data_IF_791087928844
#
_entry.id   IF_791087928844
#
_cell.length_a   1.000
_cell.length_b   1.000
_cell.length_c   1.000
_cell.angle_alpha   90.00
_cell.angle_beta   90.00
_cell.angle_gamma   90.00
#
_symmetry.space_group_name_H-M   'P 1'
#
loop_
_entity.id
_entity.type
_entity.pdbx_description
1 polymer ?
#
# COMPACT_ATOMS: atom_id res chain seq x y z
N UNK A 1 -2.40 -1.93 8.14
CA UNK A 1 -2.69 -0.22 8.11
C UNK A 1 -3.13 -0.12 9.54
N UNK A 2 -2.51 0.70 9.85
CA UNK A 2 -3.04 0.95 11.78
C UNK A 2 -3.90 2.21 11.94
N UNK A 3 -3.36 2.75 10.89
CA UNK A 3 -3.66 4.27 10.70
C UNK A 3 -4.53 4.60 9.18
N UNK A 4 -5.51 3.97 9.34
CA UNK A 4 -6.16 3.62 8.42
C UNK A 4 -7.10 4.88 7.71
N UNK A 5 -7.30 5.52 6.42
CA UNK A 5 -8.28 6.20 6.15
C UNK A 5 -9.45 6.23 6.78
N UNK A 6 -10.46 7.09 7.36
CA UNK A 6 -11.80 6.59 8.00
C UNK A 6 -12.53 6.56 6.75
N UNK A 7 -12.26 6.86 5.71
CA UNK A 7 -13.68 6.79 4.57
C UNK A 7 -13.20 5.47 3.91
N UNK A 8 -12.08 4.46 4.43
CA UNK A 8 -12.16 2.82 4.21
C UNK A 8 -12.77 2.52 4.52
N UNK A 9 -13.64 2.79 5.93
CA UNK A 9 -14.90 1.83 6.86
C UNK A 9 -16.02 2.26 6.22
N UNK A 10 -16.44 3.02 5.11
CA UNK A 10 -17.84 3.36 4.38
C UNK A 10 -18.17 1.74 3.97
N UNK A 11 -19.88 1.61 4.19
CA UNK A 11 -20.03 0.19 3.53
C UNK A 11 -20.46 0.19 2.16
N UNK A 12 -20.67 1.70 1.61
CA UNK A 12 -20.67 1.41 0.40
C UNK A 12 -19.34 2.49 -0.26
N UNK A 13 -18.73 1.48 -1.21
CA UNK A 13 -17.49 2.05 -1.96
C UNK A 13 -17.94 3.37 -2.92
N UNK A 14 -19.05 3.17 -3.38
CA UNK A 14 -19.14 4.62 -3.87
C UNK A 14 -19.15 6.04 -3.38
N UNK A 15 -19.67 5.71 -2.14
CA UNK A 15 -19.59 6.98 -1.38
C UNK A 15 -18.06 7.33 -0.58
N UNK A 16 -17.40 6.02 -0.92
CA UNK A 16 -15.95 6.51 -0.39
C UNK A 16 -15.25 7.50 -1.28
N UNK A 17 -15.66 6.52 -2.75
CA UNK A 17 -14.84 7.34 -4.16
C UNK A 17 -15.38 8.73 -4.49
N UNK A 18 -16.57 9.18 -3.70
CA UNK A 18 -17.26 10.50 -4.04
C UNK A 18 -16.29 11.47 -2.89
N UNK A 19 -16.11 10.93 -1.67
CA UNK A 19 -14.93 11.92 -0.58
C UNK A 19 -13.81 11.21 -1.21
N UNK A 20 -12.78 10.61 -1.57
CA UNK A 20 -11.59 10.36 -1.84
C UNK A 20 -11.48 11.53 -3.07
N UNK A 21 -12.40 11.52 -4.45
CA UNK A 21 -12.75 12.32 -5.20
C UNK A 21 -12.79 14.03 -5.01
N UNK A 22 -13.30 14.11 -3.90
CA UNK A 22 -13.58 15.55 -2.76
C UNK A 22 -12.23 15.88 -2.48
N UNK A 23 -11.59 14.98 -2.13
CA UNK A 23 -10.05 15.27 -1.48
C UNK A 23 -8.88 15.60 -2.49
N UNK A 24 -9.41 14.65 -3.39
CA UNK A 24 -7.94 14.78 -4.32
C UNK A 24 -8.06 15.86 -5.35
N UNK A 25 -9.40 16.91 -5.67
CA UNK A 25 -10.10 17.97 -6.29
C UNK A 25 -9.77 18.76 -5.37
N UNK A 26 -9.59 18.90 -4.27
CA UNK A 26 -9.36 20.00 -3.18
C UNK A 26 -7.92 20.09 -2.92
N UNK A 27 -6.81 19.27 -3.19
CA UNK A 27 -5.52 19.01 -2.99
C UNK A 27 -5.08 19.54 -4.58
N UNK A 28 -5.73 19.21 -5.39
CA UNK A 28 -5.08 20.29 -6.73
C UNK A 28 -5.52 21.17 -7.30
N UNK A 29 -6.73 21.55 -6.10
CA UNK A 29 -6.81 23.23 -6.52
C UNK A 29 -6.06 24.22 -5.48
N UNK A 30 -5.70 23.86 -4.76
CA UNK A 30 -4.82 24.16 -3.64
C UNK A 30 -3.65 24.66 -4.08
N UNK A 31 -3.08 23.80 -4.87
CA UNK A 31 -1.88 24.26 -5.55
C UNK A 31 -1.48 24.92 -6.84
N UNK A 32 -2.65 25.43 -6.73
CA UNK A 32 -2.68 26.44 -8.02
C UNK A 32 -1.49 28.01 -7.56
N UNK A 33 -0.23 28.50 -8.69
CA UNK A 33 -0.43 29.82 -7.82
C UNK A 33 -0.92 30.84 -7.61
N UNK A 34 -2.26 31.14 -8.63
CA UNK A 34 -3.35 32.11 -8.46
C UNK A 34 -4.20 31.11 -8.45
N UNK A 35 -5.42 31.92 -7.04
CA UNK A 35 -6.94 31.54 -7.38
C UNK A 35 -7.81 32.23 -8.12
N UNK A 36 -7.96 32.10 -9.11
CA UNK A 36 -9.60 32.51 -9.79
C UNK A 36 -10.34 32.56 -8.84
N UNK A 37 -11.21 33.31 -9.45
CA UNK A 37 -12.65 33.62 -8.86
C UNK A 37 -13.26 31.90 -9.37
N UNK A 38 -13.35 31.53 -10.19
CA UNK A 38 -13.85 29.68 -10.34
C UNK A 38 -12.79 28.68 -9.51
N UNK A 39 -12.00 28.64 -9.20
CA UNK A 39 -10.98 28.02 -8.12
C UNK A 39 -11.45 28.54 -6.93
N UNK A 40 -11.37 29.61 -6.30
CA UNK A 40 -12.26 29.85 -5.38
C UNK A 40 -13.76 29.18 -4.92
N UNK A 41 -14.80 29.78 -6.02
CA UNK A 41 -15.93 28.82 -6.43
C UNK A 41 -15.65 27.15 -6.09
N UNK A 42 -15.19 26.72 -6.68
CA UNK A 42 -14.99 25.13 -6.76
C UNK A 42 -14.25 24.87 -4.96
N UNK A 43 -13.49 25.03 -4.86
CA UNK A 43 -13.29 25.18 -3.12
C UNK A 43 -14.33 25.23 -2.11
N UNK A 44 -15.23 26.25 -2.61
CA UNK A 44 -16.00 26.94 -1.46
C UNK A 44 -17.43 25.82 -1.72
N UNK A 45 -17.19 24.95 -2.87
CA UNK A 45 -18.49 23.95 -3.17
C UNK A 45 -18.57 23.03 -2.62
N UNK A 46 -16.91 22.38 -3.32
CA UNK A 46 -16.40 21.10 -2.26
C UNK A 46 -16.36 20.92 -1.10
N UNK A 47 -15.89 22.25 -0.38
CA UNK A 47 -15.59 22.36 1.48
C UNK A 47 -17.58 22.76 1.74
N UNK A 48 -18.25 23.06 1.42
CA UNK A 48 -19.58 22.88 1.24
C UNK A 48 -20.22 21.68 1.55
N UNK A 49 -19.81 21.15 0.71
CA UNK A 49 -20.75 19.62 0.43
C UNK A 49 -19.85 18.29 1.37
N UNK A 50 -18.84 18.34 1.98
CA UNK A 50 -18.02 17.62 3.13
C UNK A 50 -18.76 18.51 4.45
N UNK A 51 -19.93 18.11 4.98
CA UNK A 51 -20.16 18.52 6.26
C UNK A 51 -19.27 18.82 7.03
N UNK A 52 -18.94 20.15 7.86
CA UNK A 52 -18.43 20.52 9.05
C UNK A 52 -17.24 21.23 8.63
N UNK A 53 -16.26 21.09 7.13
CA UNK A 53 -15.17 21.27 6.65
C UNK A 53 -15.21 22.87 6.54
N UNK A 54 -16.28 23.57 6.16
CA UNK A 54 -16.25 25.13 6.29
C UNK A 54 -16.39 25.35 7.57
N UNK A 55 -16.97 24.85 8.75
CA UNK A 55 -17.33 25.90 10.07
C UNK A 55 -16.01 25.15 10.74
N UNK A 56 -15.90 23.95 11.06
CA UNK A 56 -14.74 23.48 12.20
C UNK A 56 -13.33 23.14 11.42
N UNK A 57 -13.32 23.14 10.06
CA UNK A 57 -12.03 23.39 9.32
C UNK A 57 -11.96 21.37 9.80
N UNK A 58 -12.89 20.56 9.43
CA UNK A 58 -12.88 19.06 9.34
C UNK A 58 -14.23 18.37 9.52
N UNK A 59 -14.19 17.79 8.30
CA UNK A 59 -16.02 17.01 7.83
C UNK A 59 -15.63 15.45 8.74
N UNK A 60 -16.42 14.70 8.43
CA UNK A 60 -16.39 13.12 8.83
C UNK A 60 -14.87 12.54 8.31
N UNK A 61 -14.62 13.27 7.12
CA UNK A 61 -12.97 12.31 7.09
C UNK A 61 -12.04 13.25 6.12
N UNK A 62 -12.10 14.78 6.03
CA UNK A 62 -11.61 15.25 5.79
C UNK A 62 -11.30 16.58 6.62
N UNK A 63 -9.57 16.61 6.57
CA UNK A 63 -9.57 18.11 7.55
C UNK A 63 -8.79 19.00 6.51
N UNK A 64 -9.03 20.54 6.83
CA UNK A 64 -8.19 21.17 6.83
C UNK A 64 -7.38 21.62 7.90
N UNK A 65 -5.86 21.53 7.55
CA UNK A 65 -4.66 22.11 8.40
C UNK A 65 -4.52 23.71 7.96
N UNK A 66 -4.85 24.28 8.90
CA UNK A 66 -3.84 25.98 8.38
C UNK A 66 -3.01 25.92 9.49
N UNK A 67 -1.62 26.54 9.04
CA UNK A 67 -0.51 26.40 9.86
C UNK A 67 -0.41 27.60 9.98
N UNK A 68 -0.15 28.36 8.80
CA UNK A 68 0.53 29.83 8.74
C UNK A 68 -0.83 30.37 7.60
N UNK A 69 -2.02 31.78 7.90
CA UNK A 69 -2.69 32.66 7.32
C UNK A 69 -3.83 31.61 7.03
N UNK A 70 -4.83 31.85 6.92
CA UNK A 70 -5.77 31.08 6.43
C UNK A 70 -6.46 31.22 5.24
N UNK A 71 -6.92 29.73 4.79
CA UNK A 71 -7.45 29.37 3.20
C UNK A 71 -8.62 30.36 3.56
N UNK A 72 -9.67 29.95 4.59
CA UNK A 72 -10.83 30.15 4.42
C UNK A 72 -11.50 31.08 5.59
N UNK A 73 -12.73 32.13 5.61
CA UNK A 73 -12.82 32.69 7.01
C UNK A 73 -14.02 33.15 6.53
N UNK A 74 -15.55 33.11 7.62
CA UNK A 74 -16.33 33.73 7.15
C UNK A 74 -16.52 35.57 7.70
N UNK A 75 -17.03 36.27 6.30
CA UNK A 75 -17.13 37.31 6.58
C UNK A 75 -19.03 37.92 6.09
N UNK A 76 -19.00 38.51 6.51
CA UNK A 76 -20.35 38.98 6.59
C UNK A 76 -21.52 38.10 6.13
N UNK A 77 -21.22 36.86 7.55
CA UNK A 77 -22.28 35.58 7.18
C UNK A 77 -21.69 34.68 6.38
N UNK A 78 -21.01 35.06 5.16
CA UNK A 78 -20.53 33.81 4.33
C UNK A 78 -19.06 33.54 4.14
N UNK A 79 -19.25 32.20 3.68
CA UNK A 79 -17.86 31.83 3.80
C UNK A 79 -16.71 32.18 2.69
N UNK A 80 -15.74 32.40 2.67
CA UNK A 80 -14.89 33.39 1.32
C UNK A 80 -13.76 32.50 1.63
N UNK A 81 -12.36 32.36 -0.10
CA UNK A 81 -11.81 32.04 0.16
C UNK A 81 -10.75 33.60 0.44
N UNK A 82 -9.80 33.58 1.42
CA UNK A 82 -8.88 34.37 1.32
C UNK A 82 -7.92 34.61 0.65
N UNK A 83 -7.33 33.52 0.32
CA UNK A 83 -6.01 33.09 -0.12
C UNK A 83 -6.06 33.46 -1.57
N UNK A 84 -5.36 34.21 -2.15
CA UNK A 84 -5.12 34.62 -3.94
C UNK A 84 -4.05 33.57 -4.21
N UNK A 85 -3.86 32.60 -3.79
CA UNK A 85 -2.92 31.73 -4.20
C UNK A 85 -1.92 30.71 -3.36
N UNK A 86 -1.36 29.71 -3.79
CA UNK A 86 -0.72 29.10 -2.78
C UNK A 86 0.64 29.57 -1.96
N UNK A 87 1.10 30.76 -2.55
CA UNK A 87 2.10 31.04 -1.25
C UNK A 87 1.39 32.12 -0.37
N UNK A 88 -0.03 32.22 -0.63
CA UNK A 88 -0.55 33.39 0.32
C UNK A 88 -0.92 32.65 1.97
N UNK A 89 -0.79 31.26 1.95
CA UNK A 89 -1.29 30.47 3.07
C UNK A 89 -0.20 29.52 2.91
N UNK A 90 -0.15 28.89 4.60
CA UNK A 90 0.87 27.63 4.72
C UNK A 90 -0.53 26.43 5.28
N UNK A 91 -0.69 25.61 4.87
CA UNK A 91 -1.56 24.82 4.82
C UNK A 91 -1.85 23.32 4.04
N UNK A 92 -2.72 22.77 4.46
CA UNK A 92 -3.46 21.43 3.44
C UNK A 92 -4.53 20.95 3.93
N UNK A 93 -5.30 19.82 3.30
CA UNK A 93 -6.49 18.88 3.26
C UNK A 93 -5.81 17.61 3.60
N UNK A 94 -6.32 17.04 4.27
CA UNK A 94 -5.63 15.58 5.15
C UNK A 94 -6.92 14.84 5.27
N UNK A 95 -6.73 13.44 4.81
CA UNK A 95 -7.77 12.67 5.20
C UNK A 95 -7.88 12.09 6.76
N UNK A 96 -9.07 12.00 7.47
CA UNK A 96 -8.75 11.69 8.90
C UNK A 96 -8.74 10.08 8.84
N UNK A 97 -7.82 9.81 9.82
CA UNK A 97 -7.60 8.44 10.03
C UNK A 97 -8.52 7.66 10.93
N UNK A 98 -8.33 6.43 11.03
CA UNK A 98 -9.56 5.47 12.09
C UNK A 98 -8.49 5.62 13.44
N UNK A 99 -9.88 5.48 14.13
CA UNK A 99 -9.27 5.03 15.55
C UNK A 99 -8.99 3.78 15.29
N UNK A 100 -7.96 3.38 16.12
CA UNK A 100 -6.73 2.37 16.15
C UNK A 100 -7.45 1.36 16.91
N UNK A 101 -7.77 0.19 16.67
CA UNK A 101 -8.09 -1.13 17.14
C UNK A 101 -6.92 -1.91 17.65
N UNK A 102 -6.91 -1.96 19.18
CA UNK A 102 -5.59 -2.48 19.94
C UNK A 102 -5.85 -4.24 19.48
N UNK A 103 -6.83 -4.35 19.48
CA UNK A 103 -6.85 -6.07 19.78
C UNK A 103 -6.41 -6.62 17.82
N UNK A 104 -7.07 -5.42 16.83
CA UNK A 104 -6.56 -5.77 15.59
C UNK A 104 -5.18 -5.67 14.87
N UNK A 105 -4.38 -4.99 15.89
CA UNK A 105 -2.72 -4.82 16.22
C UNK A 105 -2.39 -6.07 16.75
N UNK A 106 -2.76 -6.31 17.66
CA UNK A 106 -2.41 -7.45 18.38
C UNK A 106 -2.52 -8.66 17.80
N UNK A 107 -3.78 -8.82 16.95
CA UNK A 107 -3.83 -10.24 16.56
C UNK A 107 -3.15 -10.50 15.61
N UNK A 108 -3.00 -8.98 14.01
CA UNK A 108 -1.69 -8.85 13.53
C UNK A 108 -0.27 -9.63 13.86
N UNK A 109 -0.09 -9.32 15.55
CA UNK A 109 1.36 -9.76 15.84
C UNK A 109 1.78 -11.06 16.24
N UNK A 110 0.56 -11.78 16.41
CA UNK A 110 0.08 -13.13 16.83
C UNK A 110 0.16 -13.96 15.59
N UNK A 111 -0.65 -13.67 14.80
CA UNK A 111 -0.29 -14.03 13.35
C UNK A 111 1.42 -14.24 12.66
N UNK A 112 1.62 -13.16 12.82
CA UNK A 112 3.08 -12.63 12.31
C UNK A 112 4.10 -13.67 13.40
N UNK A 113 3.94 -13.90 14.51
CA UNK A 113 4.48 -14.60 15.43
C UNK A 113 4.57 -16.39 15.09
N UNK A 114 3.50 -16.45 14.73
CA UNK A 114 3.47 -17.89 14.73
C UNK A 114 4.07 -18.40 13.22
N UNK A 115 4.03 -17.31 12.20
CA UNK A 115 4.65 -17.83 10.85
C UNK A 115 6.30 -17.87 11.30
N UNK A 116 6.68 -17.05 12.02
CA UNK A 116 8.29 -17.75 12.41
C UNK A 116 8.69 -16.92 11.17
N UNK A 117 8.92 -16.29 10.71
CA UNK A 117 9.43 -15.84 9.34
C UNK A 117 10.73 -15.01 9.70
N UNK A 118 12.23 -15.17 9.17
CA UNK A 118 13.22 -14.25 9.03
C UNK A 118 13.08 -12.63 8.34
N UNK A 119 12.30 -12.97 7.27
CA UNK A 119 12.02 -11.60 6.59
C UNK A 119 10.56 -11.56 6.18
N UNK A 120 10.09 -10.18 6.50
CA UNK A 120 8.83 -10.21 6.26
C UNK A 120 8.52 -8.92 5.01
N UNK A 121 8.09 -9.14 4.26
CA UNK A 121 7.29 -7.92 3.08
C UNK A 121 6.16 -7.49 3.73
N UNK A 122 6.16 -6.23 3.96
CA UNK A 122 5.26 -5.63 4.32
C UNK A 122 4.57 -4.88 3.23
N UNK A 123 3.35 -4.92 3.13
CA UNK A 123 2.52 -4.24 2.03
C UNK A 123 1.08 -3.29 3.10
N UNK A 124 0.93 -2.14 2.87
CA UNK A 124 -0.09 -0.92 3.27
C UNK A 124 0.50 -0.39 4.43
N UNK A 125 1.92 -0.46 4.71
CA UNK A 125 2.48 0.11 6.16
C UNK A 125 2.48 1.87 5.98
N UNK A 126 2.02 2.44 7.12
CA UNK A 126 1.93 3.95 6.89
C UNK A 126 3.13 4.92 7.02
N UNK A 127 4.38 4.25 7.55
CA UNK A 127 5.50 4.49 7.57
C UNK A 127 6.44 4.15 8.07
N UNK A 128 8.01 4.14 7.86
CA UNK A 128 8.82 3.51 9.04
C UNK A 128 8.47 3.46 10.42
N UNK A 129 8.23 5.13 10.84
CA UNK A 129 8.02 4.44 12.40
C UNK A 129 7.13 4.26 12.91
N UNK A 130 6.25 4.33 12.22
CA UNK A 130 4.65 2.82 12.56
C UNK A 130 5.14 1.50 12.41
N UNK A 131 5.72 1.12 11.38
CA UNK A 131 6.38 -0.04 11.09
C UNK A 131 7.92 -0.46 12.63
N UNK A 132 7.99 0.37 12.75
CA UNK A 132 9.33 -0.10 13.77
C UNK A 132 8.44 -0.04 15.62
N UNK A 133 7.83 0.78 15.78
CA UNK A 133 6.68 0.64 16.62
C UNK A 133 6.24 -0.30 17.05
N UNK A 134 5.50 -1.26 15.57
CA UNK A 134 4.81 -1.99 15.84
C UNK A 134 5.65 -3.76 16.05
N UNK A 135 6.66 -3.47 15.20
CA UNK A 135 8.03 -4.42 15.43
C UNK A 135 8.48 -4.58 17.03
N UNK A 136 8.71 -3.46 17.52
CA UNK A 136 9.79 -3.32 18.72
C UNK A 136 8.38 -3.14 20.29
N UNK A 137 7.88 -2.71 19.99
CA UNK A 137 6.29 -2.57 21.06
C UNK A 137 5.67 -3.86 20.50
N UNK A 138 4.74 -4.08 20.16
CA UNK A 138 3.29 -4.84 19.62
C UNK A 138 3.81 -6.37 19.71
N UNK A 139 5.18 -6.79 19.03
CA UNK A 139 5.65 -8.14 18.46
C UNK A 139 5.96 -8.79 19.50
N UNK A 140 6.72 -7.88 20.77
CA UNK A 140 6.75 -8.51 21.93
C UNK A 140 6.11 -8.94 23.13
N UNK A 141 5.28 -7.89 22.88
CA UNK A 141 4.01 -8.01 23.95
C UNK A 141 2.91 -8.98 23.94
N UNK A 142 2.91 -9.59 22.74
CA UNK A 142 2.10 -10.57 21.86
C UNK A 142 3.22 -12.07 22.29
N UNK A 143 4.71 -11.82 22.52
CA UNK A 143 5.44 -12.93 23.14
C UNK A 143 6.14 -13.62 21.89
N UNK A 144 6.18 -12.37 21.04
CA UNK A 144 7.07 -12.73 19.77
C UNK A 144 8.71 -12.23 19.88
N UNK A 145 9.71 -12.17 19.08
CA UNK A 145 10.83 -11.47 18.85
C UNK A 145 10.91 -10.81 18.14
N UNK A 146 11.11 -9.13 18.23
CA UNK A 146 10.93 -8.59 16.64
C UNK A 146 11.97 -8.84 16.09
N UNK A 147 12.36 -8.08 14.83
CA UNK A 147 13.00 -8.15 14.11
C UNK A 147 13.87 -6.84 14.43
N UNK A 148 15.49 -7.13 13.75
CA UNK A 148 16.74 -6.44 14.23
C UNK A 148 16.63 -5.31 12.97
N UNK A 149 16.00 -5.81 11.73
CA UNK A 149 15.88 -4.77 10.72
C UNK A 149 14.89 -4.08 9.91
N UNK A 150 14.55 -2.71 10.89
CA UNK A 150 13.19 -2.75 9.89
C UNK A 150 13.31 -1.50 8.64
N UNK A 151 12.82 -1.01 7.29
CA UNK A 151 13.40 -0.27 6.32
C UNK A 151 11.54 -0.38 5.69
N UNK A 152 11.62 0.99 5.44
CA UNK A 152 10.44 1.57 4.29
C UNK A 152 11.08 3.10 4.00
N UNK A 153 10.53 3.61 2.43
CA UNK A 153 10.42 4.75 2.02
C UNK A 153 9.07 4.68 1.58
N UNK A 154 8.91 6.16 2.03
CA UNK A 154 7.32 6.64 1.93
C UNK A 154 7.40 6.91 0.47
N UNK A 155 6.31 6.28 -0.49
CA UNK A 155 5.92 6.48 -1.61
C UNK A 155 5.03 7.47 -1.87
N UNK A 156 4.48 7.12 -2.90
CA UNK A 156 3.98 8.09 -3.80
C UNK A 156 1.97 8.37 -3.55
N UNK A 157 1.87 7.35 -2.70
CA UNK A 157 0.15 7.36 -2.47
C UNK A 157 -0.22 8.37 -0.75
N UNK A 158 -1.06 9.41 -1.55
CA UNK A 158 -1.27 10.25 -0.48
C UNK A 158 -2.16 9.79 0.36
N UNK A 159 -2.52 8.84 -0.16
CA UNK A 159 -3.11 7.69 1.75
C UNK A 159 -2.24 7.60 2.95
N UNK A 160 -1.22 7.57 2.34
CA UNK A 160 0.15 7.03 3.46
C UNK A 160 0.08 5.41 3.67
N UNK A 161 0.21 5.07 2.45
CA UNK A 161 -0.22 3.41 2.19
C UNK A 161 1.41 2.90 1.60
N UNK A 162 2.52 2.05 2.26
CA UNK A 162 3.58 2.34 1.60
C UNK A 162 4.26 0.73 1.70
N UNK A 163 5.18 0.36 1.04
CA UNK A 163 5.85 -1.09 1.43
C UNK A 163 7.13 -1.14 2.09
N UNK A 164 7.25 -2.31 2.87
CA UNK A 164 8.40 -1.99 3.49
C UNK A 164 8.84 -3.49 4.15
N UNK A 165 10.09 -3.92 5.08
CA UNK A 165 10.57 -4.80 4.90
C UNK A 165 10.91 -4.73 6.58
N UNK A 166 10.95 -5.81 6.98
CA UNK A 166 11.56 -6.26 8.41
C UNK A 166 12.25 -7.92 8.60
N UNK A 167 13.41 -7.44 9.25
CA UNK A 167 14.47 -8.59 8.90
C UNK A 167 15.16 -8.85 10.05
N UNK A 168 15.60 -10.42 10.23
CA UNK A 168 16.35 -10.79 11.55
C UNK A 168 17.92 -10.82 11.41
N UNK A 169 18.41 -11.05 12.34
CA UNK A 169 20.08 -11.15 12.29
C UNK A 169 20.31 -12.31 11.61
N UNK A 170 21.40 -11.98 10.58
CA UNK A 170 21.73 -12.44 9.81
C UNK A 170 21.02 -12.72 8.27
N UNK A 171 19.82 -11.72 7.65
CA UNK A 171 19.45 -11.13 6.73
C UNK A 171 19.44 -9.63 6.72
N UNK A 172 20.63 -9.49 6.52
CA UNK A 172 21.50 -7.82 6.65
C UNK A 172 21.05 -7.28 5.64
N UNK A 173 20.23 -6.19 5.35
CA UNK A 173 19.75 -5.08 4.25
C UNK A 173 20.97 -4.48 3.95
N UNK A 174 21.45 -4.95 2.56
CA UNK A 174 23.20 -4.48 2.03
C UNK A 174 22.50 -3.16 1.53
N UNK A 175 21.68 -2.96 0.53
CA UNK A 175 21.42 -2.06 -0.22
C UNK A 175 19.68 -1.96 -0.53
N UNK A 176 19.13 -0.73 -0.33
CA UNK A 176 17.78 -0.66 -0.84
C UNK A 176 17.70 0.72 -2.38
N UNK A 177 17.08 0.14 -3.21
CA UNK A 177 16.77 1.17 -4.26
C UNK A 177 15.10 1.58 -4.28
N UNK A 178 14.76 2.76 -4.36
CA UNK A 178 13.81 3.00 -4.29
C UNK A 178 13.22 3.63 -5.61
N UNK A 179 12.37 3.33 -6.60
CA UNK A 179 11.63 3.62 -8.48
C UNK A 179 10.61 4.66 -7.92
N UNK A 180 10.54 5.36 -6.67
CA UNK A 180 9.14 6.00 -6.31
C UNK A 180 9.09 7.31 -7.24
N UNK A 181 10.70 7.70 -7.99
CA UNK A 181 10.78 8.80 -9.00
C UNK A 181 10.97 8.24 -10.65
N UNK A 182 10.58 6.83 -10.49
CA UNK A 182 10.85 6.52 -12.00
C UNK A 182 9.49 7.01 -12.97
N UNK A 183 9.88 7.58 -13.94
CA UNK A 183 9.14 7.87 -15.01
C UNK A 183 8.63 7.54 -16.32
N UNK A 184 7.42 7.92 -17.00
CA UNK A 184 7.63 7.31 -18.36
C UNK A 184 6.78 8.51 -19.71
N UNK A 185 6.87 8.44 -20.80
CA UNK A 185 5.96 9.33 -20.93
C UNK A 185 4.40 9.85 -20.50
N UNK A 186 4.04 8.33 -19.81
CA UNK A 186 3.03 8.80 -19.23
C UNK A 186 3.05 9.64 -17.70
N UNK A 187 3.82 9.99 -17.14
CA UNK A 187 4.32 10.11 -15.74
C UNK A 187 5.03 9.42 -15.15
N UNK A 188 4.45 9.17 -13.36
CA UNK A 188 5.60 8.68 -12.57
C UNK A 188 4.80 6.69 -13.04
N UNK A 189 5.55 6.17 -12.95
CA UNK A 189 5.44 4.85 -13.21
C UNK A 189 4.73 4.37 -11.74
N UNK A 190 4.78 4.49 -10.62
CA UNK A 190 4.67 3.50 -9.38
C UNK A 190 3.45 4.83 -8.78
N UNK A 191 2.66 4.29 -8.22
CA UNK A 191 2.08 4.89 -7.45
C UNK A 191 1.78 4.66 -5.98
N UNK A 192 2.97 3.92 -5.37
CA UNK A 192 3.78 3.74 -4.09
C UNK A 192 5.37 3.22 -4.71
N UNK A 193 5.71 1.95 -4.51
CA UNK A 193 7.13 2.21 -4.72
C UNK A 193 7.57 0.60 -5.40
N UNK A 194 8.00 0.52 -6.10
CA UNK A 194 8.70 -1.21 -6.54
C UNK A 194 10.15 -0.80 -5.74
N UNK A 195 10.30 -1.25 -3.99
CA UNK A 195 11.24 -1.27 -3.13
C UNK A 195 12.10 -2.53 -3.41
N UNK A 196 13.69 -1.99 -4.50
CA UNK A 196 14.67 -3.11 -4.52
C UNK A 196 15.05 -3.21 -2.97
N UNK A 197 15.41 -4.21 -2.49
CA UNK A 197 16.20 -4.89 -1.04
C UNK A 197 16.97 -5.62 -1.58
N UNK A 198 18.42 -5.54 -1.42
CA UNK A 198 19.66 -6.92 -1.43
C UNK A 198 19.84 -6.74 -0.37
N UNK A 199 19.52 -8.24 -0.09
CA UNK A 199 20.01 -8.81 1.82
C UNK A 199 21.04 -9.69 1.17
N UNK A 200 21.70 -10.01 2.71
CA UNK A 200 22.97 -11.02 2.63
C UNK A 200 21.66 -12.48 3.34
N UNK A 201 22.05 -14.02 3.07
CA UNK A 201 21.54 -14.68 3.81
C UNK A 201 22.32 -15.29 4.94
N UNK A 202 21.95 -16.06 6.15
CA UNK A 202 22.99 -16.42 6.74
C UNK A 202 24.20 -17.00 6.03
N UNK A 203 24.09 -17.90 4.59
CA UNK A 203 25.07 -19.06 4.10
C UNK A 203 25.77 -17.74 3.01
N UNK A 204 25.96 -16.76 3.35
CA UNK A 204 26.37 -15.43 2.18
C UNK A 204 25.72 -15.24 0.85
N UNK A 205 24.53 -15.89 0.56
CA UNK A 205 24.14 -15.71 -0.64
C UNK A 205 23.11 -14.34 -0.82
N UNK A 206 23.58 -13.88 -2.16
CA UNK A 206 22.56 -12.28 -2.29
C UNK A 206 21.24 -13.06 -2.54
N UNK A 207 20.53 -12.15 -1.78
CA UNK A 207 18.88 -12.38 -2.22
C UNK A 207 18.17 -10.88 -2.51
N UNK A 208 17.36 -10.39 -3.41
CA UNK A 208 16.85 -9.93 -3.98
C UNK A 208 15.33 -9.92 -3.55
N UNK A 209 15.01 -8.76 -3.25
CA UNK A 209 13.15 -9.12 -2.97
C UNK A 209 12.64 -7.42 -3.49
N UNK A 210 12.12 -7.70 -4.68
CA UNK A 210 11.55 -6.63 -5.49
C UNK A 210 9.93 -6.32 -4.43
N UNK A 211 9.83 -5.57 -4.07
CA UNK A 211 8.48 -5.34 -3.50
C UNK A 211 7.57 -4.69 -3.79
N UNK A 212 6.27 -4.59 -4.31
CA UNK A 212 5.77 -3.99 -5.02
C UNK A 212 3.89 -3.96 -4.04
N UNK A 213 3.28 -2.36 -4.30
CA UNK A 213 1.97 -2.86 -4.54
C UNK A 213 1.60 -1.95 -5.26
N UNK A 214 0.08 -2.32 -6.70
CA UNK A 214 0.27 -1.96 -7.61
C UNK A 214 -0.81 -1.29 -7.93
N UNK A 215 -1.33 -0.59 -8.92
CA UNK A 215 -2.61 0.44 -8.68
C UNK A 215 -3.69 -0.35 -8.55
N UNK A 216 -4.63 -0.21 -7.69
CA UNK A 216 -5.70 -1.33 -7.57
C UNK A 216 -7.04 -1.13 -8.23
N UNK A 217 -7.89 -1.78 -8.29
CA UNK A 217 -8.79 -1.58 -9.20
C UNK A 217 -10.06 -0.50 -8.89
N UNK A 218 -10.05 -0.33 -7.36
CA UNK A 218 -11.03 0.47 -7.03
C UNK A 218 -11.38 1.82 -7.39
N UNK A 219 -10.13 2.39 -7.64
CA UNK A 219 -10.07 3.83 -8.15
C UNK A 219 -10.20 4.42 -9.67
N UNK A 220 -11.05 5.17 -10.33
CA UNK A 220 -10.57 5.74 -11.29
C UNK A 220 -11.26 5.13 -12.82
N UNK A 221 -11.26 4.73 -13.55
CA UNK A 221 -11.75 3.93 -15.32
C UNK A 221 -10.56 3.00 -14.89
N UNK A 222 -11.28 1.78 -15.27
CA UNK A 222 -10.83 0.54 -15.40
C UNK A 222 -9.49 0.76 -16.27
N UNK A 223 -9.81 0.90 -17.56
CA UNK A 223 -9.06 1.31 -18.65
C UNK A 223 -7.73 2.22 -17.85
N UNK A 224 -7.60 3.11 -17.44
CA UNK A 224 -6.48 4.04 -16.88
C UNK A 224 -5.59 3.37 -15.83
N UNK A 225 -6.41 2.98 -15.01
CA UNK A 225 -6.16 1.65 -14.04
C UNK A 225 -5.09 0.54 -14.59
N UNK A 226 -5.60 -0.19 -15.44
CA UNK A 226 -5.15 -1.33 -16.49
C UNK A 226 -3.75 -0.65 -17.32
N UNK A 227 -4.04 0.02 -17.82
CA UNK A 227 -2.52 1.21 -18.69
C UNK A 227 -1.61 1.25 -17.14
N UNK A 228 -2.14 2.03 -16.13
CA UNK A 228 -0.84 2.01 -14.87
C UNK A 228 -0.44 0.68 -14.34
N UNK A 229 -1.35 -0.46 -13.97
CA UNK A 229 -0.43 -1.80 -13.68
C UNK A 229 0.07 -2.06 -14.75
N UNK A 230 -0.13 -1.97 -16.27
CA UNK A 230 0.86 -2.57 -17.14
C UNK A 230 2.28 -1.85 -16.94
N UNK A 231 2.07 -0.66 -17.06
CA UNK A 231 3.27 0.23 -16.75
C UNK A 231 4.01 -0.22 -15.49
N UNK A 232 3.39 -0.58 -14.66
CA UNK A 232 4.46 -0.63 -13.34
C UNK A 232 5.01 -2.64 -13.61
N UNK A 233 4.03 -3.20 -14.14
CA UNK A 233 4.48 -5.10 -14.48
C UNK A 233 5.83 -5.11 -15.48
N UNK A 234 6.09 -3.95 -16.59
CA UNK A 234 6.89 -3.93 -17.29
C UNK A 234 7.98 -3.33 -16.86
N UNK A 235 7.88 -2.34 -16.11
CA UNK A 235 9.18 -1.61 -15.20
C UNK A 235 9.46 -2.90 -14.70
N UNK A 236 9.16 -3.35 -13.24
CA UNK A 236 9.51 -5.08 -12.60
C UNK A 236 10.02 -5.99 -13.28
N UNK A 237 9.21 -5.93 -14.60
CA UNK A 237 9.98 -7.15 -15.25
C UNK A 237 11.56 -6.48 -15.67
N UNK A 238 11.17 -5.05 -15.95
CA UNK A 238 12.60 -4.75 -16.54
C UNK A 238 13.58 -4.87 -15.39
N UNK A 239 13.39 -4.69 -14.37
CA UNK A 239 14.29 -4.63 -12.98
C UNK A 239 15.02 -5.79 -12.86
N UNK A 240 13.72 -6.90 -12.98
CA UNK A 240 13.99 -7.94 -12.40
C UNK A 240 14.54 -8.77 -13.40
N UNK A 241 14.88 -8.39 -14.73
CA UNK A 241 15.68 -8.57 -15.86
C UNK A 241 17.12 -8.59 -15.88
N UNK A 242 17.55 -7.25 -15.76
CA UNK A 242 18.44 -6.47 -15.06
C UNK A 242 19.01 -7.60 -14.13
N UNK A 243 18.30 -7.87 -13.06
CA UNK A 243 19.17 -8.24 -11.73
C UNK A 243 19.73 -9.77 -12.01
N UNK A 244 18.69 -10.43 -13.03
CA UNK A 244 18.85 -12.15 -13.42
C UNK A 244 19.77 -12.25 -13.82
N UNK A 245 20.19 -11.56 -14.89
CA UNK A 245 21.78 -11.09 -15.03
C UNK A 245 23.11 -11.56 -14.71
N UNK A 246 23.05 -11.09 -13.46
CA UNK A 246 24.02 -11.01 -12.50
C UNK A 246 23.74 -12.10 -11.06
N UNK A 247 22.28 -12.25 -10.82
CA UNK A 247 22.04 -12.88 -9.08
C UNK A 247 21.00 -13.93 -9.79
N UNK A 248 21.12 -15.12 -9.09
CA UNK A 248 20.75 -16.16 -8.98
C UNK A 248 19.18 -16.25 -7.78
N UNK A 249 19.10 -15.43 -6.77
CA UNK A 249 18.10 -15.76 -5.39
C UNK A 249 17.13 -14.16 -5.54
N UNK A 250 16.30 -14.03 -6.58
CA UNK A 250 15.21 -12.83 -6.76
C UNK A 250 14.04 -13.22 -6.51
N UNK A 251 13.02 -12.52 -5.84
CA UNK A 251 11.43 -12.97 -5.61
C UNK A 251 10.65 -10.96 -6.13
N UNK A 252 10.01 -11.56 -6.90
CA UNK A 252 8.96 -10.08 -6.66
C UNK A 252 7.97 -10.27 -5.98
N UNK A 253 7.63 -9.54 -5.20
CA UNK A 253 6.51 -9.98 -4.29
C UNK A 253 5.63 -8.68 -3.64
N UNK A 254 4.62 -9.14 -3.76
CA UNK A 254 3.41 -7.84 -2.99
C UNK A 254 1.83 -8.27 -3.83
N UNK A 255 1.54 -7.24 -3.64
CA UNK A 255 -0.30 -7.23 -3.72
C UNK A 255 0.06 -6.33 -5.55
N UNK A 256 0.04 -7.30 -6.55
CA UNK A 256 -0.06 -6.81 -7.87
C UNK A 256 -1.63 -6.45 -8.21
N UNK A 257 -2.87 -6.69 -7.56
CA UNK A 257 -3.73 -5.95 -7.86
C UNK A 257 -4.54 -6.36 -9.29
N UNK A 258 -4.17 -7.45 -9.48
CA UNK A 258 -4.61 -7.96 -10.41
C UNK A 258 -4.50 -9.74 -10.76
N UNK A 259 -5.51 -10.17 -11.58
CA UNK A 259 -5.35 -11.75 -11.41
C UNK A 259 -4.38 -12.50 -12.49
N UNK A 260 -3.69 -13.57 -12.19
CA UNK A 260 -2.63 -14.00 -13.59
C UNK A 260 -2.69 -14.18 -14.85
N UNK A 261 -4.14 -14.39 -15.07
CA UNK A 261 -4.46 -14.37 -16.27
C UNK A 261 -4.67 -13.21 -17.41
N UNK A 262 -4.52 -11.76 -16.60
CA UNK A 262 -5.07 -10.47 -16.91
C UNK A 262 -4.02 -9.63 -17.70
N UNK A 263 -3.85 -8.69 -19.11
CA UNK A 263 -3.44 -8.35 -19.64
C UNK A 263 -2.19 -7.08 -18.80
N UNK A 264 -2.25 -6.90 -18.13
CA UNK A 264 -1.46 -5.87 -16.82
C UNK A 264 -0.32 -6.98 -16.42
N UNK A 265 -0.52 -8.22 -16.21
CA UNK A 265 0.55 -8.93 -15.56
C UNK A 265 1.48 -9.73 -16.31
N UNK A 266 0.60 -9.32 -17.94
CA UNK A 266 1.44 -10.38 -18.81
C UNK A 266 2.85 -10.38 -18.81
N UNK A 267 3.61 -9.02 -18.20
CA UNK A 267 4.65 -9.05 -18.59
C UNK A 267 5.39 -10.10 -17.12
N UNK A 268 4.73 -10.20 -15.96
CA UNK A 268 5.77 -10.94 -15.32
C UNK A 268 5.24 -11.93 -15.26
N UNK A 269 3.67 -12.71 -15.47
CA UNK A 269 3.53 -14.01 -15.83
C UNK A 269 3.11 -14.45 -17.03
N UNK A 270 3.55 -13.79 -18.18
CA UNK A 270 2.83 -14.44 -19.32
C UNK A 270 4.14 -15.45 -19.53
N UNK A 271 4.08 -16.20 -21.12
CA UNK A 271 4.77 -17.08 -21.72
C UNK A 271 6.22 -16.59 -21.57
N UNK A 272 6.40 -15.30 -21.71
CA UNK A 272 7.87 -15.20 -21.88
C UNK A 272 8.60 -14.67 -20.83
N UNK A 273 7.96 -15.47 -19.07
CA UNK A 273 8.36 -14.95 -18.10
C UNK A 273 8.97 -16.17 -17.59
N UNK A 274 10.30 -16.35 -17.07
CA UNK A 274 10.50 -17.00 -16.13
C UNK A 274 10.64 -16.87 -14.91
N UNK A 275 9.60 -16.07 -14.05
CA UNK A 275 8.97 -16.11 -12.90
C UNK A 275 7.93 -17.28 -12.67
N UNK A 276 8.50 -17.80 -11.23
CA UNK A 276 7.85 -18.91 -10.97
C UNK A 276 6.85 -18.94 -10.03
N UNK A 277 5.31 -18.19 -10.01
CA UNK A 277 4.68 -18.27 -8.66
C UNK A 277 4.37 -19.26 -7.92
N UNK A 278 4.94 -18.88 -6.50
CA UNK A 278 4.69 -20.36 -5.41
C UNK A 278 3.59 -20.95 -5.03
N UNK A 279 2.57 -20.61 -5.44
CA UNK A 279 0.96 -20.51 -5.33
C UNK A 279 0.98 -21.94 -6.73
N UNK A 280 2.13 -21.94 -7.95
CA UNK A 280 1.94 -22.98 -8.91
C UNK A 280 3.36 -23.99 -8.55
N UNK A 281 3.92 -23.57 -7.22
CA UNK A 281 4.99 -24.60 -6.93
C UNK A 281 4.59 -25.76 -6.46
N UNK A 282 5.22 -27.08 -6.95
CA UNK A 282 5.23 -28.25 -6.40
C UNK A 282 4.89 -28.73 -4.68
N UNK A 283 5.79 -27.45 -4.06
CA UNK A 283 5.94 -27.60 -2.52
C UNK A 283 5.08 -26.45 -2.06
N UNK A 284 3.91 -25.87 -2.58
CA UNK A 284 2.77 -25.05 -2.22
C UNK A 284 1.57 -26.07 -1.62
N UNK A 285 1.05 -25.87 -0.18
CA UNK A 285 0.56 -26.53 0.76
C UNK A 285 -0.27 -25.18 0.58
N UNK A 286 -1.73 -25.29 -0.02
CA UNK A 286 -2.56 -24.67 -0.03
C UNK A 286 -4.24 -24.67 1.02
N UNK A 287 -5.12 -24.47 1.15
CA UNK A 287 -6.17 -24.32 1.99
C UNK A 287 -7.41 -24.99 0.53
N UNK A 288 -7.06 -25.01 -0.44
CA UNK A 288 -7.66 -25.32 -1.41
C UNK A 288 -8.22 -24.37 -2.18
N UNK A 289 -8.22 -23.05 -1.92
CA UNK A 289 -8.67 -22.03 -2.41
C UNK A 289 -7.64 -20.97 -3.47
N UNK A 290 -7.93 -20.68 -4.32
CA UNK A 290 -6.86 -20.62 -5.48
C UNK A 290 -6.89 -18.34 -5.58
N UNK A 291 -7.16 -18.02 -4.46
CA UNK A 291 -7.27 -16.78 -4.34
C UNK A 291 -6.69 -16.18 -3.19
N UNK A 292 -5.62 -14.87 -2.94
CA UNK A 292 -5.00 -14.56 -1.87
C UNK A 292 -6.15 -13.70 -0.62
N UNK A 293 -6.71 -12.83 -1.58
CA UNK A 293 -7.91 -12.00 -1.05
C UNK A 293 -8.95 -12.29 -0.87
N UNK A 294 -9.90 -12.08 0.36
CA UNK A 294 -11.16 -12.45 0.76
C UNK A 294 -11.48 -13.55 0.88
N UNK A 295 -12.65 -14.00 0.40
CA UNK A 295 -13.00 -15.51 0.48
C UNK A 295 -11.93 -16.21 -0.04
N UNK A 296 -10.54 -16.26 -0.81
CA UNK A 296 -9.83 -16.79 -1.53
C UNK A 296 -10.15 -17.12 -3.29
N UNK A 297 -11.14 -16.52 -3.59
CA UNK A 297 -11.80 -16.99 -4.98
C UNK A 297 -10.70 -16.59 -5.97
N UNK A 298 -10.40 -17.12 -7.08
CA UNK A 298 -9.72 -17.15 -8.32
C UNK A 298 -10.04 -15.49 -8.88
N UNK A 299 -10.65 -14.42 -8.24
CA UNK A 299 -11.13 -13.25 -9.08
C UNK A 299 -9.88 -12.76 -7.97
N UNK A 300 -9.83 -13.18 -6.51
CA UNK A 300 -9.39 -12.39 -5.50
C UNK A 300 -7.66 -13.26 -5.50
N UNK A 301 -7.24 -13.59 -6.50
CA UNK A 301 -6.06 -13.59 -6.43
C UNK A 301 -4.97 -12.78 -6.59
N UNK A 302 -4.59 -12.05 -6.32
CA UNK A 302 -3.99 -10.79 -6.23
C UNK A 302 -2.25 -10.29 -6.07
N UNK A 303 -2.01 -11.49 -4.74
CA UNK A 303 -1.10 -10.79 -4.34
C UNK A 303 -0.26 -12.35 -4.61
N UNK A 304 1.27 -12.12 -4.47
CA UNK A 304 2.21 -12.94 -5.12
C UNK A 304 3.82 -13.00 -4.62
N UNK A 305 4.22 -14.08 -4.61
CA UNK A 305 5.97 -14.33 -4.17
C UNK A 305 6.05 -15.31 -5.85
N UNK A 306 6.32 -14.25 -6.89
CA UNK A 306 7.01 -14.67 -7.91
C UNK A 306 8.67 -14.68 -7.71
N UNK A 307 9.35 -15.85 -8.18
CA UNK A 307 10.43 -16.47 -7.93
C UNK A 307 11.25 -16.73 -8.91
N UNK A 308 12.84 -16.02 -8.79
CA UNK A 308 13.79 -16.32 -10.13
C UNK A 308 13.86 -18.46 -10.29
N UNK A 309 14.19 -18.58 -11.24
CA UNK A 309 14.23 -20.15 -11.41
C UNK A 309 15.28 -21.03 -10.30
N UNK A 310 16.29 -20.14 -9.90
CA UNK A 310 16.95 -20.49 -9.01
C UNK A 310 16.52 -20.35 -7.32
N UNK A 311 16.05 -19.45 -7.07
CA UNK A 311 15.33 -19.63 -6.00
C UNK A 311 14.14 -20.51 -5.98
N UNK A 312 13.55 -20.75 -6.63
CA UNK A 312 12.49 -21.54 -6.79
C UNK A 312 12.99 -22.97 -6.35
N UNK A 313 14.42 -23.51 -6.79
CA UNK A 313 14.80 -24.50 -7.20
C UNK A 313 14.96 -24.54 -4.96
N UNK A 314 14.86 -23.77 -4.52
CA UNK A 314 15.14 -24.02 -2.76
C UNK A 314 14.12 -23.49 -1.81
N UNK A 315 12.87 -23.29 -2.85
CA UNK A 315 12.07 -23.67 -2.22
C UNK A 315 11.35 -24.87 -1.56
N UNK A 316 10.97 -25.02 0.30
CA UNK A 316 10.95 -26.57 0.90
C UNK A 316 9.08 -26.71 1.02
N UNK A 317 8.60 -25.41 1.50
CA UNK A 317 7.18 -25.10 1.40
C UNK A 317 6.53 -24.11 0.88
N UNK A 318 5.64 -23.65 0.57
CA UNK A 318 4.56 -22.27 0.37
C UNK A 318 3.59 -22.60 0.49
N UNK A 319 2.71 -21.82 1.35
CA UNK A 319 1.47 -21.77 1.76
C UNK A 319 0.82 -20.37 1.99
N UNK A 320 -0.35 -20.25 2.48
CA UNK A 320 -1.24 -18.92 2.94
C UNK A 320 -1.58 -19.27 4.23
N UNK A 321 -1.43 -18.12 5.10
CA UNK A 321 -2.10 -18.22 6.22
C UNK A 321 -3.15 -17.08 6.07
N UNK A 322 -4.01 -17.22 6.34
CA UNK A 322 -5.59 -16.60 6.35
C UNK A 322 -6.21 -15.84 7.80
N UNK A 323 -5.74 -16.65 8.79
CA UNK A 323 -6.08 -15.96 10.46
C UNK A 323 -6.20 -14.61 10.65
N UNK A 324 -7.20 -14.22 11.31
CA UNK A 324 -7.68 -12.93 10.92
C UNK A 324 -7.54 -11.92 10.31
N UNK A 325 -8.01 -12.54 8.93
CA UNK A 325 -8.17 -11.81 7.83
C UNK A 325 -10.20 -11.96 7.52
N UNK A 326 -10.60 -12.71 8.13
CA UNK A 326 -11.91 -12.35 8.37
C UNK A 326 -12.69 -12.52 9.21
N UNK A 327 -13.14 -11.17 9.72
CA UNK A 327 -14.30 -11.38 11.21
C UNK A 327 -15.80 -11.12 11.17
N UNK A 328 -16.07 -11.82 10.12
CA UNK A 328 -17.48 -11.53 9.88
C UNK A 328 -18.18 -12.82 9.96
N UNK A 329 -19.44 -13.08 10.18
CA UNK A 329 -20.60 -13.89 10.57
C UNK A 329 -20.36 -15.52 10.23
N UNK A 330 -19.03 -15.12 9.22
CA UNK A 330 -18.85 -16.72 8.63
C UNK A 330 -17.00 -16.82 9.32
N UNK A 331 -17.25 -16.10 10.35
CA UNK A 331 -15.90 -16.94 11.38
C UNK A 331 -15.24 -17.81 11.87
N UNK A 332 -16.32 -19.28 11.27
CA UNK A 332 -16.02 -20.51 11.16
C UNK A 332 -14.89 -20.89 10.04
N UNK A 333 -15.18 -20.07 8.73
CA UNK A 333 -13.95 -20.58 7.72
C UNK A 333 -12.96 -20.03 8.20
N UNK A 334 -12.50 -18.95 9.02
CA UNK A 334 -10.87 -18.69 9.49
C UNK A 334 -11.47 -18.35 10.61
N UNK A 335 -10.42 -19.54 11.60
CA UNK A 335 -10.33 -18.77 13.14
C UNK A 335 -9.93 -18.04 13.58
N UNK A 336 -10.88 -17.21 14.02
CA UNK A 336 -10.03 -15.81 14.53
C UNK A 336 -9.69 -16.23 16.13
N UNK A 337 -8.47 -15.58 16.21
CA UNK A 337 -8.22 -15.93 17.63
C UNK A 337 -8.99 -15.06 18.78
N UNK A 338 -9.80 -15.96 19.46
CA UNK A 338 -10.57 -15.48 20.54
C UNK A 338 -9.57 -15.74 21.65
N UNK A 339 -8.69 -14.84 21.90
CA UNK A 339 -8.16 -14.44 23.50
C UNK A 339 -6.58 -14.13 23.35
#
# INVERSE_FOLDING_TARGET
MFERPSVMNLPSWEDGKTVLKDFDDLVNLIQNKMYSEQIKKELLQIMKRNNGLLTKRESKFIRLVEVREKLVKKQQGVYVILANGRDDWIGWFELKKDTIKELAIENTARVINELKTDVLCVIEAENRIALKRFNEMVIPKMKGQSYDHTMLIDGNDERGIDVGIISRKGFEIRSMTSHVDDVDPDGLIFSRDCAEYHLTTPSGNDLFLLINHFKSKGFGAQQDNNKKRTRQAKKVRKIYDELNNKFDFIAVIGDLNDTPDSTPLRALLGSNSNLLDIMKHEKFVGDGRPGTHGNGTKSGKLDYILMSPELAKKAKLGGIERRGVWGGKNGDLFPIFLR
#
